data_IF_545583229787
#
_entry.id   IF_545583229787
#
_cell.length_a   1.000
_cell.length_b   1.000
_cell.length_c   1.000
_cell.angle_alpha   90.00
_cell.angle_beta   90.00
_cell.angle_gamma   90.00
#
_symmetry.space_group_name_H-M   'P 1'
#
loop_
_entity.id
_entity.type
_entity.pdbx_description
1 polymer ?
#
# COMPACT_ATOMS: atom_id res chain seq x y z
N UNK A 1 -10.33 -12.77 -3.72
CA UNK A 1 -10.37 -13.39 -2.80
C UNK A 1 -9.21 -12.88 -1.72
N UNK A 2 -7.87 -13.00 -2.45
CA UNK A 2 -6.63 -11.86 -2.16
C UNK A 2 -7.09 -10.67 -1.54
N UNK A 3 -7.64 -10.27 -2.13
CA UNK A 3 -8.04 -8.37 -2.24
C UNK A 3 -9.03 -8.19 -0.55
N UNK A 4 -10.01 -8.94 -0.39
CA UNK A 4 -10.62 -8.84 0.41
C UNK A 4 -10.16 -8.89 1.98
N UNK A 5 -9.07 -10.45 1.78
CA UNK A 5 -8.02 -10.41 2.97
C UNK A 5 -7.50 -9.10 3.37
N UNK A 6 -6.45 -8.73 2.11
CA UNK A 6 -5.90 -6.93 2.82
C UNK A 6 -6.82 -6.31 3.29
N UNK A 7 -8.53 -5.89 2.84
CA UNK A 7 -8.94 -4.91 3.94
C UNK A 7 -8.98 -5.48 5.10
N UNK A 8 -9.19 -6.44 5.32
CA UNK A 8 -9.37 -7.12 6.64
C UNK A 8 -8.35 -6.79 7.21
N UNK A 9 -7.18 -7.55 7.00
CA UNK A 9 -6.00 -6.84 7.58
C UNK A 9 -5.61 -5.56 7.89
N UNK A 10 -5.84 -4.97 6.97
CA UNK A 10 -5.73 -3.48 7.08
C UNK A 10 -6.86 -3.14 8.04
N UNK A 11 -8.14 -3.07 8.00
CA UNK A 11 -9.00 -3.40 9.26
C UNK A 11 -8.57 -3.82 10.53
N UNK A 12 -8.25 -4.80 10.75
CA UNK A 12 -7.32 -5.18 11.64
C UNK A 12 -6.34 -4.66 12.60
N UNK A 13 -5.60 -4.36 11.12
CA UNK A 13 -4.26 -3.51 11.84
C UNK A 13 -4.66 -2.38 12.43
N UNK A 14 -5.85 -1.08 12.30
CA UNK A 14 -6.36 -0.36 12.66
C UNK A 14 -7.04 -0.46 13.43
N UNK A 15 -7.42 -1.40 14.07
CA UNK A 15 -7.78 -1.47 15.46
C UNK A 15 -6.55 -1.90 16.38
N UNK A 16 -5.67 -2.64 16.13
CA UNK A 16 -4.54 -2.93 16.86
C UNK A 16 -3.87 -1.95 17.28
N UNK A 17 -3.79 -0.68 16.34
CA UNK A 17 -3.02 0.19 16.19
C UNK A 17 -1.64 -0.39 16.37
N UNK A 18 -1.47 -1.21 15.17
CA UNK A 18 -0.17 -1.56 14.84
C UNK A 18 0.04 -1.00 13.14
N UNK A 19 0.64 0.38 13.03
CA UNK A 19 1.03 0.89 11.63
C UNK A 19 1.81 0.66 11.21
N UNK A 20 2.54 -0.83 10.94
CA UNK A 20 3.54 -1.60 10.54
C UNK A 20 2.79 -2.23 9.59
N UNK A 21 2.14 -2.71 10.65
CA UNK A 21 1.07 -4.21 9.87
C UNK A 21 -0.27 -3.39 8.69
N UNK A 22 -0.09 -2.44 9.12
CA UNK A 22 -1.16 -1.56 8.18
C UNK A 22 -0.01 -0.81 7.20
N UNK A 23 0.81 -1.01 6.70
CA UNK A 23 1.67 -0.23 5.98
C UNK A 23 1.96 -1.51 5.23
N UNK A 24 2.08 -2.43 5.61
CA UNK A 24 2.14 -3.78 4.92
C UNK A 24 1.36 -4.14 3.80
N UNK A 25 0.07 -3.94 4.87
CA UNK A 25 -1.38 -4.59 3.73
C UNK A 25 -1.57 -3.68 3.00
N UNK A 26 -1.43 -2.38 2.92
CA UNK A 26 -1.95 -1.29 2.06
C UNK A 26 -0.82 -1.48 0.98
N UNK A 27 0.46 -2.19 0.80
CA UNK A 27 1.35 -2.38 -0.01
C UNK A 27 1.41 -3.71 -0.74
N UNK A 28 0.53 -4.36 0.08
CA UNK A 28 -0.06 -5.42 -0.96
C UNK A 28 -1.16 -5.52 -1.47
N UNK A 29 -2.46 -4.54 -0.47
CA UNK A 29 -3.08 -4.46 -1.54
C UNK A 29 -3.04 -4.01 -2.91
N UNK A 30 -1.65 -2.91 -2.71
CA UNK A 30 -1.27 -2.03 -4.11
C UNK A 30 -1.03 -3.19 -4.98
N UNK A 31 0.13 -4.34 -4.46
CA UNK A 31 0.79 -5.01 -5.93
C UNK A 31 -0.90 -5.97 -6.36
N UNK A 32 -1.79 -6.29 -5.55
CA UNK A 32 -2.54 -7.31 -5.82
C UNK A 32 -3.79 -6.43 -6.94
N UNK A 33 -4.03 -4.97 -6.73
CA UNK A 33 -4.54 -4.33 -7.55
C UNK A 33 -3.76 -3.72 -9.14
N UNK A 34 -2.32 -4.15 -8.75
CA UNK A 34 -1.41 -3.55 -10.14
C UNK A 34 -1.22 -5.06 -10.92
N UNK A 35 -1.39 -6.25 -10.36
CA UNK A 35 -1.62 -7.68 -11.19
C UNK A 35 -2.69 -7.79 -11.07
N UNK A 36 -3.78 -7.19 -10.76
CA UNK A 36 -4.88 -7.11 -11.45
C UNK A 36 -5.48 -6.02 -12.76
N UNK A 37 -4.03 -5.34 -13.34
CA UNK A 37 -4.33 -4.35 -14.17
C UNK A 37 -5.39 -3.20 -13.83
N UNK A 38 -5.29 -3.25 -12.39
CA UNK A 38 -6.20 -1.85 -11.75
C UNK A 38 -5.36 -0.75 -11.44
N UNK A 39 -4.49 0.28 -12.65
CA UNK A 39 -2.97 0.78 -11.94
C UNK A 39 -3.87 2.15 -10.50
N UNK A 40 -4.73 2.49 -11.20
CA UNK A 40 -5.26 3.90 -10.90
C UNK A 40 -5.79 3.38 -9.15
N UNK A 41 -6.24 1.81 -8.72
CA UNK A 41 -6.59 1.22 -7.17
C UNK A 41 -4.82 0.63 -6.94
N UNK A 42 -3.98 0.44 -7.56
CA UNK A 42 -2.86 0.01 -7.45
C UNK A 42 -2.20 1.33 -6.64
N UNK A 43 -1.99 2.29 -7.11
CA UNK A 43 -1.35 3.89 -7.12
C UNK A 43 -1.83 4.11 -5.93
N UNK A 44 -3.44 4.46 -5.48
CA UNK A 44 -3.75 4.63 -4.11
C UNK A 44 -3.66 3.83 -3.37
N UNK A 45 -3.46 2.59 -3.16
CA UNK A 45 -2.92 1.80 -2.40
C UNK A 45 -1.37 2.14 -1.70
N UNK A 46 -0.79 1.87 -2.61
CA UNK A 46 0.81 2.19 -2.80
C UNK A 46 0.70 3.72 -1.37
N UNK A 47 -0.17 4.58 -2.04
CA UNK A 47 -0.19 5.88 -1.65
C UNK A 47 -0.07 6.10 0.26
N UNK A 48 -1.43 4.80 0.04
CA UNK A 48 -1.28 4.55 1.90
C UNK A 48 -0.52 4.26 2.17
N UNK A 49 -0.13 3.01 1.77
CA UNK A 49 0.99 2.46 2.76
C UNK A 49 2.64 3.60 2.55
N UNK A 50 2.56 4.12 1.38
CA UNK A 50 3.87 5.28 1.77
C UNK A 50 3.87 6.07 2.81
N UNK A 51 2.63 6.89 3.22
CA UNK A 51 1.91 7.62 3.85
C UNK A 51 2.08 6.96 5.72
N UNK A 52 1.91 6.01 5.57
CA UNK A 52 2.32 5.03 6.83
C UNK A 52 3.51 4.93 7.28
N UNK A 53 4.34 4.14 6.14
CA UNK A 53 5.78 3.67 6.35
C UNK A 53 6.35 5.19 6.79
N UNK A 54 6.00 6.50 6.10
CA UNK A 54 6.81 7.64 6.85
C UNK A 54 6.25 7.83 8.39
N UNK A 55 4.66 7.60 8.61
CA UNK A 55 4.35 7.97 10.09
C UNK A 55 5.45 7.45 11.40
N UNK A 56 5.34 5.91 10.58
CA UNK A 56 6.70 5.13 11.52
C UNK A 56 8.26 5.00 11.14
N UNK A 57 8.82 6.15 10.33
CA UNK A 57 9.74 6.37 10.13
C UNK A 57 10.52 5.12 9.36
N UNK A 58 10.11 4.80 8.98
CA UNK A 58 10.40 3.55 7.49
C UNK A 58 10.30 4.26 6.25
N UNK A 59 11.44 5.22 6.35
CA UNK A 59 11.67 6.35 4.85
C UNK A 59 12.10 5.67 3.51
N UNK A 60 13.06 4.28 3.88
CA UNK A 60 13.55 3.40 2.75
C UNK A 60 12.09 3.04 2.15
N UNK A 61 11.44 2.56 2.54
CA UNK A 61 9.74 1.69 2.25
C UNK A 61 9.16 3.17 1.50
N UNK A 62 9.42 3.95 2.27
CA UNK A 62 8.16 5.21 1.60
C UNK A 62 8.61 5.43 -0.03
N UNK A 63 10.27 5.86 0.21
CA UNK A 63 10.93 6.05 -0.97
C UNK A 63 10.73 5.24 -2.26
N UNK A 64 10.46 3.96 -1.69
CA UNK A 64 10.71 2.81 -3.13
C UNK A 64 9.38 2.20 -3.51
N UNK A 65 8.46 2.89 -2.45
CA UNK A 65 7.13 3.10 -3.17
C UNK A 65 6.48 4.71 -3.89
N UNK A 66 7.65 5.70 -3.57
CA UNK A 66 7.49 6.75 -4.19
C UNK A 66 8.18 6.52 -5.75
N UNK A 67 9.02 5.82 -5.75
CA UNK A 67 9.80 5.64 -7.33
C UNK A 67 8.56 4.36 -8.47
N UNK A 68 8.21 3.48 -7.47
CA UNK A 68 6.90 2.93 -7.79
C UNK A 68 6.13 3.48 -8.27
N UNK A 69 5.38 4.22 -7.46
CA UNK A 69 4.12 5.04 -7.76
C UNK A 69 4.40 5.74 -9.35
N UNK A 70 5.30 6.72 -9.08
CA UNK A 70 5.72 7.57 -10.53
C UNK A 70 5.89 6.82 -11.77
N UNK A 71 6.29 5.55 -11.56
CA UNK A 71 6.43 4.67 -12.76
C UNK A 71 4.90 4.51 -13.32
N UNK A 72 4.05 3.60 -12.41
CA UNK A 72 2.68 3.44 -12.46
C UNK A 72 1.94 4.87 -13.04
N UNK A 73 2.43 5.86 -12.23
CA UNK A 73 1.78 6.70 -12.91
C UNK A 73 2.06 7.30 -14.82
N UNK A 74 2.64 6.55 -15.54
CA UNK A 74 3.36 6.92 -16.51
C UNK A 74 2.38 5.85 -17.61
N UNK A 75 1.69 4.99 -16.93
CA UNK A 75 0.84 4.06 -17.19
C UNK A 75 -0.24 4.19 -17.69
N UNK A 76 -0.99 5.17 -16.75
CA UNK A 76 -2.43 6.16 -17.38
C UNK A 76 -2.09 7.10 -18.21
#
# INVERSE_FOLDING_TARGET
MAIAHCEQAIGAAQRAKTPDLEADAWARLGCLHENSHNISAAIQSYLSAQQRYRDINKNSDALDLAEHIRTLEKQI
#
